data_IF_027612535432
#
_entry.id   IF_027612535432
#
_cell.length_a   1.000
_cell.length_b   1.000
_cell.length_c   1.000
_cell.angle_alpha   90.00
_cell.angle_beta   90.00
_cell.angle_gamma   90.00
#
_symmetry.space_group_name_H-M   'P 1'
#
loop_
_entity.id
_entity.type
_entity.pdbx_description
1 polymer ?
#
# COMPACT_ATOMS: atom_id res chain seq x y z
N UNK A 1 -38.76 41.09 -73.59
CA UNK A 1 -38.41 41.42 -72.12
C UNK A 1 -38.37 40.69 -71.29
N UNK A 2 -36.85 39.89 -71.19
CA UNK A 2 -36.92 38.45 -70.22
C UNK A 2 -36.35 38.81 -68.90
N UNK A 3 -37.40 37.67 -68.23
CA UNK A 3 -37.27 37.88 -66.69
C UNK A 3 -36.16 36.83 -66.06
N UNK A 4 -35.20 36.99 -65.46
CA UNK A 4 -34.50 36.68 -64.88
C UNK A 4 -35.11 36.16 -63.12
N UNK A 5 -35.29 35.07 -63.05
CA UNK A 5 -35.92 34.44 -61.92
C UNK A 5 -34.38 33.81 -61.21
N UNK A 6 -34.14 34.77 -59.85
CA UNK A 6 -33.12 35.00 -58.69
C UNK A 6 -33.12 33.36 -58.01
N UNK A 7 -32.70 32.59 -58.14
CA UNK A 7 -32.97 31.26 -57.07
C UNK A 7 -31.57 31.59 -56.26
N UNK A 8 -32.40 32.20 -54.85
CA UNK A 8 -31.78 32.09 -53.36
C UNK A 8 -31.95 30.67 -52.58
N UNK A 9 -30.31 30.03 -53.04
CA UNK A 9 -29.83 29.48 -52.21
C UNK A 9 -29.86 29.55 -50.91
N UNK A 10 -30.58 28.43 -49.80
CA UNK A 10 -30.89 29.04 -48.86
C UNK A 10 -29.93 27.83 -47.62
N UNK A 11 -28.55 27.83 -47.53
CA UNK A 11 -27.98 27.20 -46.87
C UNK A 11 -27.84 26.86 -45.35
N UNK A 12 -28.63 25.83 -44.57
CA UNK A 12 -28.90 26.05 -43.37
C UNK A 12 -27.38 24.87 -43.15
N UNK A 13 -27.22 26.05 -42.26
CA UNK A 13 -26.08 25.46 -41.54
C UNK A 13 -26.43 24.86 -39.84
N UNK A 14 -26.50 23.55 -40.16
CA UNK A 14 -27.02 22.92 -38.87
C UNK A 14 -25.81 22.80 -37.84
N UNK A 15 -25.73 23.48 -37.21
CA UNK A 15 -24.40 23.08 -35.75
C UNK A 15 -24.92 21.93 -34.78
N UNK A 16 -24.41 21.08 -35.51
CA UNK A 16 -24.63 19.93 -34.49
C UNK A 16 -23.48 20.06 -33.40
N UNK A 17 -24.17 20.76 -32.05
CA UNK A 17 -24.04 21.11 -30.74
C UNK A 17 -23.39 18.79 -30.43
N UNK A 18 -22.37 18.71 -30.85
CA UNK A 18 -21.83 17.68 -29.72
C UNK A 18 -21.82 18.30 -27.93
N UNK A 19 -22.53 17.88 -27.40
CA UNK A 19 -22.75 18.23 -25.70
C UNK A 19 -21.71 17.34 -25.30
N UNK A 20 -20.64 17.61 -24.55
CA UNK A 20 -19.62 17.30 -23.93
C UNK A 20 -20.48 17.09 -22.38
N UNK A 21 -20.83 16.20 -22.36
CA UNK A 21 -21.32 15.64 -21.03
C UNK A 21 -20.29 16.18 -20.27
N UNK A 22 -20.68 16.90 -19.43
CA UNK A 22 -19.57 17.65 -18.68
C UNK A 22 -20.06 16.67 -17.28
N UNK A 23 -19.07 15.60 -17.04
CA UNK A 23 -19.02 14.42 -15.84
C UNK A 23 -19.12 15.54 -14.38
N UNK A 24 -20.16 15.91 -13.71
CA UNK A 24 -20.59 16.36 -12.19
C UNK A 24 -19.40 15.69 -11.79
N UNK A 25 -18.94 16.73 -11.74
CA UNK A 25 -17.26 16.65 -10.51
C UNK A 25 -17.70 16.93 -9.08
N UNK A 26 -19.42 17.03 -8.90
CA UNK A 26 -19.31 17.64 -7.58
C UNK A 26 -19.75 16.30 -6.72
N UNK A 27 -20.18 14.99 -7.29
CA UNK A 27 -21.00 13.89 -6.78
C UNK A 27 -19.52 12.71 -6.99
N UNK A 28 -19.47 12.19 -5.73
CA UNK A 28 -18.60 11.03 -5.48
C UNK A 28 -19.08 9.53 -5.89
N UNK A 29 -18.93 8.34 -6.40
CA UNK A 29 -19.14 7.47 -6.12
C UNK A 29 -18.04 6.91 -5.24
N UNK A 30 -18.20 5.89 -4.30
CA UNK A 30 -17.73 5.01 -3.36
C UNK A 30 -17.81 3.01 -3.40
N UNK A 31 -16.79 2.63 -3.39
CA UNK A 31 -16.89 1.45 -3.18
C UNK A 31 -16.29 0.44 -1.85
N UNK A 32 -16.76 -0.50 -1.32
CA UNK A 32 -16.38 -0.79 -0.15
C UNK A 32 -16.39 -2.57 -0.24
N UNK A 33 -15.33 -3.03 -0.07
CA UNK A 33 -15.25 -4.67 -0.21
C UNK A 33 -13.69 -5.02 0.89
N UNK A 34 -13.85 -6.37 0.77
CA UNK A 34 -13.02 -6.89 1.39
C UNK A 34 -11.78 -7.77 0.41
N UNK A 35 -10.54 -7.42 0.81
CA UNK A 35 -9.56 -7.80 -0.13
C UNK A 35 -8.13 -7.80 0.72
N UNK A 36 -7.41 -8.43 0.13
CA UNK A 36 -5.98 -8.11 0.52
C UNK A 36 -5.75 -8.57 2.23
N UNK A 37 -7.34 -9.29 3.17
CA UNK A 37 -7.36 -9.34 4.67
C UNK A 37 -7.91 -8.33 4.98
N UNK A 38 -8.07 -6.89 4.88
CA UNK A 38 -8.45 -5.73 5.03
C UNK A 38 -9.85 -5.37 4.15
N UNK A 39 -10.24 -4.15 4.68
CA UNK A 39 -11.50 -3.20 4.44
C UNK A 39 -10.67 -2.30 3.19
N UNK A 40 -11.35 -2.39 2.00
CA UNK A 40 -10.67 -1.47 0.86
C UNK A 40 -12.42 -0.52 0.60
N UNK A 41 -11.57 0.88 0.71
CA UNK A 41 -13.00 1.66 0.62
C UNK A 41 -12.29 2.43 -0.51
N UNK A 42 -12.66 2.78 -1.75
CA UNK A 42 -12.22 3.96 -3.45
C UNK A 42 -13.07 4.58 -2.93
N UNK A 43 -13.11 6.08 -3.18
CA UNK A 43 -14.37 7.11 -3.41
C UNK A 43 -13.55 8.00 -4.22
N UNK A 44 -14.42 7.66 -5.97
CA UNK A 44 -14.12 8.94 -6.55
C UNK A 44 -14.89 9.94 -7.21
N UNK A 45 -14.88 10.95 -7.36
CA UNK A 45 -15.51 11.98 -7.33
C UNK A 45 -15.39 12.02 -9.16
N UNK A 46 -16.59 12.53 -9.81
CA UNK A 46 -16.62 12.54 -11.18
C UNK A 46 -17.08 11.02 -11.77
N UNK A 47 -16.63 10.12 -11.13
CA UNK A 47 -16.90 8.40 -11.87
C UNK A 47 -18.40 8.49 -12.26
N UNK A 48 -18.21 7.35 -13.51
CA UNK A 48 -19.41 6.61 -13.42
C UNK A 48 -19.47 5.21 -13.29
N UNK A 49 -20.57 3.98 -12.82
CA UNK A 49 -20.11 3.05 -12.12
C UNK A 49 -19.42 1.58 -12.99
N UNK A 50 -18.98 2.09 -14.32
CA UNK A 50 -17.80 1.65 -15.20
C UNK A 50 -16.47 1.58 -14.56
N UNK A 51 -16.17 2.99 -14.29
CA UNK A 51 -15.25 3.48 -13.52
C UNK A 51 -14.62 2.86 -12.34
N UNK A 52 -15.72 2.53 -11.45
CA UNK A 52 -16.40 1.82 -10.23
C UNK A 52 -16.05 0.42 -10.08
N UNK A 53 -16.41 -0.49 -11.41
CA UNK A 53 -16.43 -1.94 -12.26
C UNK A 53 -15.26 -2.00 -12.16
N UNK A 54 -14.05 -0.96 -12.88
CA UNK A 54 -12.56 -1.18 -12.87
C UNK A 54 -11.80 -0.96 -12.10
N UNK A 55 -11.98 -0.08 -10.95
CA UNK A 55 -11.34 0.31 -9.61
C UNK A 55 -11.55 -1.91 -8.93
N UNK A 56 -12.71 -2.39 -9.51
CA UNK A 56 -13.33 -3.31 -8.11
C UNK A 56 -12.76 -4.50 -9.12
N UNK A 57 -12.41 -4.49 -10.31
CA UNK A 57 -11.58 -5.84 -11.23
C UNK A 57 -10.00 -5.60 -10.72
N UNK A 58 -9.41 -4.70 -10.91
CA UNK A 58 -7.91 -4.22 -10.42
C UNK A 58 -7.36 -5.23 -9.02
N UNK A 59 -8.63 -4.87 -7.78
CA UNK A 59 -8.44 -5.66 -6.39
C UNK A 59 -8.77 -7.01 -6.98
N UNK A 60 -9.32 -7.11 -7.07
CA UNK A 60 -9.72 -8.62 -7.87
C UNK A 60 -8.89 -9.25 -8.51
N UNK A 61 -8.06 -8.88 -9.71
CA UNK A 61 -6.94 -9.33 -10.33
C UNK A 61 -5.68 -9.34 -9.22
N UNK A 62 -5.47 -8.30 -8.71
CA UNK A 62 -4.57 -8.62 -7.94
C UNK A 62 -4.23 -9.09 -6.55
N UNK A 63 -5.57 -9.54 -6.02
CA UNK A 63 -6.17 -10.80 -4.64
C UNK A 63 -6.05 -11.94 -5.60
N UNK A 64 -5.85 -12.21 -6.61
CA UNK A 64 -5.80 -13.47 -6.91
C UNK A 64 -4.22 -13.81 -7.70
N UNK A 65 -3.42 -13.09 -8.09
CA UNK A 65 -1.93 -12.85 -8.41
C UNK A 65 -1.08 -12.43 -7.43
N UNK A 66 -1.41 -11.95 -6.19
CA UNK A 66 -0.25 -11.53 -5.31
C UNK A 66 -0.97 -12.54 -3.55
N UNK A 67 -1.80 -13.31 -3.58
CA UNK A 67 -2.33 -14.02 -2.04
C UNK A 67 -1.44 -14.54 -1.82
N UNK A 68 -0.91 -14.88 -0.40
CA UNK A 68 0.09 -16.00 -0.27
C UNK A 68 -0.86 -17.23 0.12
N UNK A 69 -2.34 -16.56 0.41
CA UNK A 69 -3.44 -18.25 0.41
C UNK A 69 -4.46 -18.87 -0.43
N UNK A 70 -4.46 -17.87 -1.35
CA UNK A 70 -4.68 -18.60 -3.20
C UNK A 70 -4.13 -19.50 -3.76
N UNK A 71 -4.59 -20.76 -3.70
CA UNK A 71 -3.43 -22.08 -4.39
C UNK A 71 -3.62 -21.20 -5.85
N UNK A 72 -4.16 -20.50 -6.36
CA UNK A 72 -3.87 -20.36 -7.91
C UNK A 72 -2.97 -19.29 -8.15
N UNK A 73 -3.05 -18.98 -6.85
CA UNK A 73 -2.07 -17.66 -7.27
C UNK A 73 -0.66 -17.77 -7.54
N UNK A 74 -0.24 -16.29 -8.11
CA UNK A 74 1.40 -16.89 -8.61
C UNK A 74 2.20 -16.72 -7.14
N UNK A 75 2.09 -16.07 -6.31
CA UNK A 75 3.14 -16.29 -5.62
C UNK A 75 2.74 -17.83 -4.71
N UNK A 76 1.73 -18.10 -4.25
CA UNK A 76 1.95 -19.26 -3.50
C UNK A 76 2.03 -20.17 -4.52
N UNK A 77 1.71 -20.37 -6.05
CA UNK A 77 2.94 -21.33 -6.80
C UNK A 77 4.09 -21.04 -6.60
N UNK A 78 4.69 -19.82 -6.54
CA UNK A 78 5.95 -19.91 -5.85
C UNK A 78 6.67 -20.39 -4.86
N UNK A 79 5.91 -20.33 -3.70
CA UNK A 79 5.96 -20.77 -2.30
C UNK A 79 5.89 -22.36 -2.30
N UNK A 80 4.72 -23.10 -3.15
CA UNK A 80 4.78 -24.39 -3.55
C UNK A 80 6.00 -24.57 -4.78
N UNK A 81 6.63 -24.54 -5.06
CA UNK A 81 7.02 -24.64 -6.56
C UNK A 81 8.52 -25.61 -6.02
N UNK A 82 9.19 -25.36 -4.48
CA UNK A 82 10.11 -25.63 -3.82
C UNK A 82 11.29 -25.81 -4.64
N UNK A 83 11.62 -24.26 -5.00
CA UNK A 83 13.11 -24.56 -5.82
C UNK A 83 12.75 -24.60 -7.37
N UNK A 84 11.80 -25.12 -8.11
CA UNK A 84 11.22 -25.02 -9.28
C UNK A 84 10.84 -23.68 -9.84
N UNK A 85 11.67 -23.81 -11.20
CA UNK A 85 11.32 -22.04 -11.73
C UNK A 85 9.42 -22.20 -12.40
N UNK A 86 9.11 -20.91 -11.68
CA UNK A 86 7.67 -20.40 -11.83
C UNK A 86 7.23 -19.22 -12.62
N UNK A 87 6.80 -19.33 -13.78
CA UNK A 87 6.21 -18.36 -14.91
C UNK A 87 5.09 -17.82 -14.09
N UNK A 88 5.62 -16.21 -13.93
CA UNK A 88 4.53 -14.99 -13.26
C UNK A 88 4.06 -14.16 -14.39
N UNK A 89 3.29 -13.53 -14.28
CA UNK A 89 2.72 -11.91 -15.09
C UNK A 89 4.25 -11.32 -14.63
N UNK A 90 4.18 -10.03 -15.79
CA UNK A 90 5.15 -9.24 -15.69
C UNK A 90 5.07 -8.18 -13.85
N UNK A 91 3.83 -7.84 -14.22
CA UNK A 91 3.53 -7.40 -12.87
C UNK A 91 4.28 -8.10 -11.33
N UNK A 92 3.48 -9.29 -11.43
CA UNK A 92 4.88 -10.00 -10.30
C UNK A 92 6.50 -10.29 -10.24
N UNK A 93 6.86 -10.06 -10.93
CA UNK A 93 8.22 -10.32 -11.27
C UNK A 93 8.23 -8.75 -11.02
N UNK A 94 7.99 -7.73 -11.77
CA UNK A 94 8.25 -6.25 -10.97
C UNK A 94 8.02 -6.15 -9.56
N UNK A 95 6.92 -6.67 -9.08
CA UNK A 95 6.82 -6.67 -7.38
C UNK A 95 7.85 -7.07 -6.53
N UNK A 96 8.33 -8.39 -7.01
CA UNK A 96 9.39 -9.24 -6.38
C UNK A 96 10.68 -8.78 -6.30
N UNK A 97 11.19 -7.81 -7.69
CA UNK A 97 12.55 -7.38 -7.88
C UNK A 97 12.54 -5.88 -6.73
N UNK A 98 11.10 -5.04 -6.74
CA UNK A 98 10.58 -3.91 -6.02
C UNK A 98 11.13 -4.29 -4.70
N UNK A 99 10.80 -5.58 -4.09
CA UNK A 99 10.34 -6.34 -2.71
C UNK A 99 12.27 -6.54 -2.54
N UNK A 100 12.70 -6.50 -3.31
CA UNK A 100 14.70 -7.33 -3.17
C UNK A 100 15.13 -5.47 -3.17
N UNK A 101 14.95 -4.93 -3.87
CA UNK A 101 15.05 -3.46 -3.84
C UNK A 101 15.05 -3.00 -2.24
N UNK A 102 14.30 -2.77 -1.85
CA UNK A 102 13.58 -2.55 -0.14
C UNK A 102 14.26 -3.04 0.64
N UNK A 103 14.97 -5.18 0.45
CA UNK A 103 15.45 -5.22 0.96
C UNK A 103 17.17 -4.91 0.88
N UNK A 104 17.82 -4.45 -0.11
CA UNK A 104 19.18 -3.94 -0.70
C UNK A 104 18.74 -2.53 0.46
N UNK A 105 18.59 -1.65 0.16
CA UNK A 105 17.98 -0.62 0.46
C UNK A 105 18.31 -0.86 2.58
N UNK A 106 17.36 -1.63 2.68
CA UNK A 106 17.40 -2.04 4.31
C UNK A 106 18.32 -2.72 4.73
N UNK A 107 19.50 -3.53 4.10
CA UNK A 107 20.21 -4.01 4.52
C UNK A 107 19.74 -5.18 4.98
N UNK A 108 18.72 -5.77 4.40
CA UNK A 108 17.92 -7.00 4.67
C UNK A 108 16.77 -6.62 5.87
N UNK A 109 16.38 -6.01 6.38
CA UNK A 109 15.29 -5.45 7.84
C UNK A 109 14.15 -5.35 6.77
N UNK A 110 14.33 -5.51 5.53
CA UNK A 110 12.63 -5.56 4.73
C UNK A 110 13.11 -6.84 3.92
N UNK A 111 12.33 -8.12 4.03
CA UNK A 111 12.90 -9.36 3.78
C UNK A 111 11.50 -9.82 3.19
N UNK A 112 11.23 -9.46 1.78
CA UNK A 112 9.71 -10.67 1.69
C UNK A 112 10.15 -11.84 1.81
N UNK A 113 11.03 -12.88 2.00
CA UNK A 113 11.07 -14.04 1.96
C UNK A 113 10.53 -14.47 3.98
N UNK A 114 10.08 -13.15 4.35
CA UNK A 114 9.70 -13.40 6.08
C UNK A 114 8.59 -14.18 5.94
N UNK A 115 7.59 -14.98 5.49
CA UNK A 115 6.64 -16.01 5.13
C UNK A 115 6.99 -16.83 6.24
N UNK A 116 8.28 -17.59 5.47
CA UNK A 116 9.08 -18.48 6.90
C UNK A 116 9.01 -18.69 7.77
N UNK A 117 8.87 -17.50 8.67
CA UNK A 117 9.00 -17.46 10.22
C UNK A 117 7.22 -16.72 10.63
N UNK A 118 6.61 -15.90 9.86
CA UNK A 118 5.18 -15.67 9.93
C UNK A 118 4.81 -16.62 9.81
N UNK A 119 4.35 -17.23 8.94
CA UNK A 119 3.41 -18.12 8.55
C UNK A 119 3.51 -19.08 10.47
N UNK A 120 4.37 -18.95 11.04
CA UNK A 120 4.51 -19.75 12.96
C UNK A 120 3.70 -18.96 13.55
N UNK A 121 3.69 -17.71 13.30
CA UNK A 121 3.21 -16.51 14.58
C UNK A 121 2.26 -16.62 14.11
N UNK A 122 1.34 -16.51 12.90
CA UNK A 122 0.04 -16.58 12.31
C UNK A 122 -1.16 -15.15 13.10
N UNK A 123 -0.53 -14.33 13.34
CA UNK A 123 -1.20 -13.66 13.91
C UNK A 123 -2.52 -12.56 13.42
N UNK A 124 -3.13 -13.52 12.09
CA UNK A 124 -4.80 -13.92 11.45
C UNK A 124 -5.81 -14.04 12.38
N UNK A 125 -4.76 -15.27 12.89
CA UNK A 125 -6.35 -16.61 13.54
C UNK A 125 -5.24 -17.15 15.12
N UNK A 126 -4.49 -16.19 15.16
CA UNK A 126 -3.73 -16.77 17.26
C UNK A 126 -4.57 -16.59 18.03
N UNK A 127 -5.84 -17.39 17.79
CA UNK A 127 -6.96 -17.17 18.79
C UNK A 127 -6.28 -17.33 20.45
N UNK A 128 -5.38 -18.13 20.62
CA UNK A 128 -4.59 -18.94 22.04
C UNK A 128 -3.45 -18.01 22.15
N UNK A 129 -2.99 -16.77 21.38
CA UNK A 129 -2.22 -16.37 21.90
C UNK A 129 -0.39 -17.11 21.75
N UNK A 130 -0.37 -17.75 20.62
CA UNK A 130 0.77 -18.87 21.04
C UNK A 130 2.31 -18.25 20.73
N UNK A 131 3.30 -18.58 21.19
CA UNK A 131 4.40 -18.07 20.98
C UNK A 131 5.29 -19.16 19.97
N UNK A 132 5.41 -19.34 18.66
CA UNK A 132 6.52 -19.99 18.15
C UNK A 132 7.03 -21.36 18.99
N UNK A 133 7.53 -22.32 18.63
CA UNK A 133 8.46 -23.15 19.37
C UNK A 133 10.20 -22.33 18.78
N UNK A 134 10.56 -22.30 19.47
CA UNK A 134 12.20 -21.73 19.37
C UNK A 134 12.97 -22.14 18.58
N UNK A 135 13.00 -23.52 18.50
CA UNK A 135 13.63 -24.11 17.71
C UNK A 135 13.10 -24.05 15.97
N UNK A 136 11.71 -24.32 15.81
CA UNK A 136 10.95 -23.93 14.60
C UNK A 136 10.97 -23.11 14.12
N UNK A 137 11.35 -21.95 15.17
CA UNK A 137 11.81 -20.55 14.88
C UNK A 137 12.82 -20.48 13.78
N UNK A 138 13.67 -20.83 14.90
CA UNK A 138 15.50 -21.05 14.65
C UNK A 138 15.67 -21.46 13.07
N UNK A 139 15.15 -22.56 12.99
CA UNK A 139 14.85 -23.13 11.69
C UNK A 139 14.68 -22.37 10.10
N UNK A 140 12.70 -21.65 10.70
CA UNK A 140 12.65 -20.67 9.17
C UNK A 140 13.43 -19.92 9.10
N UNK A 141 13.83 -18.91 10.27
CA UNK A 141 14.60 -18.06 10.05
C UNK A 141 16.02 -18.55 9.30
N UNK A 142 16.49 -19.54 8.69
CA UNK A 142 17.39 -20.07 7.84
C UNK A 142 16.94 -19.68 6.57
N UNK A 143 15.69 -19.66 6.01
CA UNK A 143 15.40 -19.84 4.73
C UNK A 143 14.67 -17.95 4.83
N UNK A 144 15.63 -17.10 5.56
CA UNK A 144 14.79 -15.83 5.05
C UNK A 144 15.66 -14.83 4.43
N UNK A 145 16.03 -15.03 3.25
CA UNK A 145 16.88 -14.10 2.52
C UNK A 145 16.37 -13.66 0.81
N UNK A 146 15.79 -12.66 0.86
CA UNK A 146 15.47 -12.37 -0.14
C UNK A 146 16.47 -12.27 -1.27
N UNK A 147 17.87 -12.87 -1.11
CA UNK A 147 18.79 -12.64 -2.38
C UNK A 147 18.31 -14.55 -2.64
N UNK A 148 17.81 -15.01 -2.56
CA UNK A 148 17.92 -16.10 -2.74
C UNK A 148 16.95 -16.68 -3.65
N UNK A 149 16.20 -15.57 -4.10
CA UNK A 149 15.16 -15.23 -5.22
C UNK A 149 15.68 -14.65 -6.82
N UNK A 150 15.61 -15.07 -7.47
CA UNK A 150 16.03 -14.97 -8.80
C UNK A 150 15.17 -14.62 -10.07
N UNK A 151 14.91 -13.88 -10.49
CA UNK A 151 14.12 -13.34 -11.62
C UNK A 151 14.59 -13.24 -12.95
N UNK A 152 14.18 -13.89 -13.62
CA UNK A 152 14.86 -13.62 -14.99
C UNK A 152 13.44 -13.81 -15.89
N UNK A 153 13.40 -12.18 -16.77
CA UNK A 153 12.33 -12.05 -17.06
C UNK A 153 10.56 -11.86 -16.06
N UNK A 154 9.99 -13.17 -16.78
CA UNK A 154 8.71 -13.50 -16.03
C UNK A 154 8.51 -14.90 -15.58
N UNK A 155 10.40 -15.57 -15.59
CA UNK A 155 10.50 -16.85 -14.76
C UNK A 155 10.96 -16.26 -13.28
N UNK A 156 10.40 -16.80 -12.20
CA UNK A 156 11.12 -16.61 -10.67
C UNK A 156 11.36 -18.10 -10.30
N UNK A 157 12.74 -17.80 -9.44
CA UNK A 157 13.02 -19.73 -9.07
C UNK A 157 13.48 -19.00 -7.65
N UNK A 158 13.14 -19.68 -6.64
CA UNK A 158 14.08 -19.33 -5.23
C UNK A 158 14.57 -20.71 -5.15
N UNK A 159 16.55 -19.85 -4.91
CA UNK A 159 17.14 -21.40 -4.91
C UNK A 159 17.00 -21.40 -3.19
N UNK A 160 16.85 -21.58 -2.06
CA UNK A 160 16.50 -21.96 -1.25
C UNK A 160 14.72 -22.14 -1.12
N UNK A 161 14.64 -24.27 -1.31
CA UNK A 161 13.32 -24.59 -1.29
C UNK A 161 12.47 -24.54 -0.68
N UNK A 162 13.02 -23.74 0.95
CA UNK A 162 12.03 -23.95 2.27
C UNK A 162 11.45 -21.89 2.38
N UNK A 163 11.92 -21.46 1.87
CA UNK A 163 11.55 -19.83 1.52
C UNK A 163 10.50 -19.82 1.33
N UNK A 164 9.69 -18.30 1.65
CA UNK A 164 8.35 -18.66 1.18
C UNK A 164 8.43 -17.01 1.07
N UNK A 165 7.87 -16.42 0.03
CA UNK A 165 7.74 -14.86 -0.17
C UNK A 165 6.38 -14.52 0.72
N UNK A 166 6.07 -13.45 0.99
CA UNK A 166 5.03 -12.41 1.39
C UNK A 166 5.43 -11.66 1.30
N UNK A 167 4.61 -10.72 0.24
CA UNK A 167 4.21 -9.37 0.12
C UNK A 167 3.54 -8.52 0.82
N UNK A 168 2.90 -8.60 1.79
CA UNK A 168 1.84 -8.08 2.63
C UNK A 168 2.83 -6.61 2.83
N UNK A 169 3.88 -6.06 2.76
CA UNK A 169 4.42 -5.29 3.13
C UNK A 169 5.00 -4.26 2.11
N UNK A 170 4.20 -4.85 0.82
CA UNK A 170 4.44 -3.69 -0.33
C UNK A 170 3.55 -4.03 -1.20
N UNK A 171 2.48 -4.91 -0.96
CA UNK A 171 1.45 -5.23 -2.32
C UNK A 171 0.46 -4.07 -2.40
N UNK A 172 -0.10 -3.61 -1.14
CA UNK A 172 -1.23 -2.70 -1.07
C UNK A 172 -0.91 -1.35 -1.59
N UNK A 173 0.54 -0.96 -1.35
CA UNK A 173 0.78 0.21 -1.78
C UNK A 173 0.99 0.14 -3.45
N UNK A 174 1.46 -1.04 -3.86
CA UNK A 174 2.17 -0.73 -5.35
C UNK A 174 -0.06 -1.00 -6.15
N UNK A 175 -0.86 -1.81 -5.22
CA UNK A 175 -2.24 -2.14 -5.67
C UNK A 175 -2.95 -0.67 -5.94
N UNK A 176 -2.88 0.30 -4.85
CA UNK A 176 -3.24 1.82 -4.47
C UNK A 176 -2.71 2.38 -5.87
N UNK A 177 -1.58 2.27 -5.97
CA UNK A 177 -0.67 3.16 -7.08
C UNK A 177 -1.05 2.67 -8.35
N UNK A 178 -1.66 0.67 -8.75
CA UNK A 178 -2.42 0.51 -10.00
C UNK A 178 -3.69 1.26 -10.06
N UNK A 179 -4.69 1.32 -8.98
CA UNK A 179 -5.98 2.19 -8.80
C UNK A 179 -5.85 3.20 -9.14
N UNK A 180 -5.07 4.16 -8.82
CA UNK A 180 -4.23 5.83 -9.20
C UNK A 180 -4.45 5.76 -10.89
N UNK A 181 -3.30 4.68 -11.03
CA UNK A 181 -3.11 4.95 -12.53
C UNK A 181 -4.33 4.81 -13.66
N UNK A 182 -5.15 4.01 -13.53
CA UNK A 182 -6.66 3.36 -14.09
C UNK A 182 -7.38 4.70 -13.64
N UNK A 183 -7.64 5.15 -12.83
CA UNK A 183 -8.30 6.05 -12.85
C UNK A 183 -8.00 8.13 -13.47
N UNK A 184 -6.55 8.05 -13.27
CA UNK A 184 -5.98 8.81 -14.32
C UNK A 184 -6.26 8.71 -15.77
N UNK A 185 -6.43 7.13 -15.77
CA UNK A 185 -6.41 7.11 -17.58
C UNK A 185 -8.23 7.48 -17.75
N UNK A 186 -8.90 7.10 -17.31
CA UNK A 186 -10.11 7.82 -17.28
C UNK A 186 -10.33 9.04 -16.88
N UNK A 187 -9.43 9.62 -17.00
CA UNK A 187 -9.61 11.06 -16.69
C UNK A 187 -10.17 11.72 -15.53
N UNK A 188 -9.91 10.83 -14.47
CA UNK A 188 -10.35 11.43 -12.86
C UNK A 188 -8.76 12.25 -12.38
N UNK A 189 -9.59 13.20 -11.90
CA UNK A 189 -9.19 14.27 -11.21
C UNK A 189 -9.08 14.06 -9.61
N UNK A 190 -10.20 13.35 -8.91
CA UNK A 190 -10.03 13.51 -7.46
C UNK A 190 -10.66 12.23 -7.17
N UNK A 191 -10.01 11.37 -6.01
CA UNK A 191 -10.14 10.04 -5.67
C UNK A 191 -9.62 10.31 -3.92
N UNK A 192 -10.32 9.31 -3.61
CA UNK A 192 -9.98 8.74 -1.72
C UNK A 192 -9.44 7.25 -2.31
N UNK A 193 -8.07 6.62 -2.25
CA UNK A 193 -8.33 5.30 -1.98
C UNK A 193 -7.42 4.65 -0.49
N UNK A 194 -8.55 3.76 0.10
CA UNK A 194 -7.85 3.04 1.20
C UNK A 194 -7.99 1.87 1.08
N UNK A 195 -6.50 1.58 1.35
CA UNK A 195 -6.13 -0.21 1.10
C UNK A 195 -6.31 -0.55 2.71
N UNK A 196 -6.86 -0.87 3.55
CA UNK A 196 -6.43 -1.07 4.89
C UNK A 196 -5.84 -0.16 5.67
N UNK A 197 -5.66 0.92 5.94
CA UNK A 197 -5.19 2.01 6.37
C UNK A 197 -3.83 2.86 5.44
N UNK A 198 -3.42 1.52 4.36
CA UNK A 198 -2.51 2.13 3.37
C UNK A 198 -3.80 3.44 2.28
N UNK A 199 -3.25 4.45 2.66
CA UNK A 199 -4.32 5.70 2.02
C UNK A 199 -3.44 6.87 0.82
N UNK A 200 -3.89 6.76 -0.54
CA UNK A 200 -3.30 7.44 -1.68
C UNK A 200 -4.60 8.34 -1.82
N UNK A 201 -4.01 9.34 -2.15
CA UNK A 201 -5.26 10.29 -2.75
C UNK A 201 -4.88 10.94 -4.32
N UNK A 202 -5.89 10.75 -5.31
CA UNK A 202 -5.25 12.00 -6.33
C UNK A 202 -6.16 12.70 -6.44
N UNK A 203 -5.31 13.95 -6.41
CA UNK A 203 -5.26 15.64 -6.94
C UNK A 203 -6.44 16.01 -5.24
N UNK A 204 -6.55 17.09 -4.54
CA UNK A 204 -7.18 17.66 -4.08
C UNK A 204 -8.98 17.03 -3.61
N UNK A 205 -9.59 17.53 -2.88
CA UNK A 205 -10.71 17.96 -2.82
C UNK A 205 -11.40 18.93 -3.73
N UNK A 206 -12.68 18.02 -4.31
CA UNK A 206 -13.38 19.38 -5.75
C UNK A 206 -13.82 20.70 -5.55
N UNK A 207 -13.74 21.12 -3.55
CA UNK A 207 -13.74 22.11 -3.67
C UNK A 207 -11.95 22.88 -3.28
N UNK A 208 -11.06 22.28 -3.97
CA UNK A 208 -9.89 22.87 -3.88
C UNK A 208 -9.12 22.85 -2.45
N UNK A 209 -9.36 22.14 -1.57
CA UNK A 209 -9.13 22.03 -0.07
C UNK A 209 -8.42 20.60 -0.35
N UNK A 210 -7.32 20.68 0.28
CA UNK A 210 -6.73 19.07 0.95
C UNK A 210 -7.30 18.17 1.61
N UNK A 211 -7.71 17.26 1.38
CA UNK A 211 -7.93 15.81 1.94
C UNK A 211 -7.16 16.07 3.54
N UNK A 212 -7.95 15.66 4.57
CA UNK A 212 -7.06 15.60 5.98
C UNK A 212 -7.01 13.67 6.22
N UNK A 213 -6.06 13.85 6.61
CA UNK A 213 -5.72 12.07 6.67
C UNK A 213 -5.42 11.88 8.25
N UNK A 214 -6.34 11.72 8.57
CA UNK A 214 -5.71 11.15 10.29
C UNK A 214 -4.62 10.11 10.73
N UNK A 215 -3.61 10.60 11.45
CA UNK A 215 -2.74 9.32 12.04
C UNK A 215 -2.94 8.81 13.29
N UNK A 216 -3.52 7.76 13.27
CA UNK A 216 -3.80 7.02 14.90
C UNK A 216 -3.86 6.92 15.69
N UNK A 217 -3.72 7.07 17.04
CA UNK A 217 -3.01 6.76 17.82
C UNK A 217 -2.88 6.08 18.51
N UNK A 218 -1.71 5.03 18.14
CA UNK A 218 -1.40 3.90 19.22
C UNK A 218 -1.81 3.03 20.16
N UNK A 219 -2.61 2.27 20.22
CA UNK A 219 -2.99 1.37 21.27
C UNK A 219 -4.55 1.92 21.80
N UNK A 220 -4.54 3.34 21.01
CA UNK A 220 -6.27 3.73 21.77
C UNK A 220 -7.52 2.64 20.73
N UNK A 221 -8.71 3.35 21.24
CA UNK A 221 -9.59 2.97 19.90
C UNK A 221 -9.65 3.27 18.54
N UNK A 222 -10.45 2.88 17.85
CA UNK A 222 -10.04 3.07 16.38
C UNK A 222 -10.50 3.97 16.11
N UNK A 223 -10.01 4.77 15.46
CA UNK A 223 -10.52 6.31 15.10
C UNK A 223 -10.01 7.09 15.43
N UNK A 224 -9.36 6.87 16.76
CA UNK A 224 -8.54 8.41 17.67
C UNK A 224 -7.96 8.48 17.46
N UNK A 225 -7.82 9.97 16.53
CA UNK A 225 -6.24 10.44 16.27
C UNK A 225 -5.74 11.22 16.70
N UNK A 226 -4.49 11.16 16.95
CA UNK A 226 -3.66 11.93 17.51
C UNK A 226 -2.61 12.71 16.40
N UNK A 227 -2.64 13.12 15.36
CA UNK A 227 -2.09 14.20 14.42
C UNK A 227 -2.76 13.89 13.32
N UNK A 228 -3.04 15.15 12.51
CA UNK A 228 -3.32 15.13 10.76
C UNK A 228 -2.59 15.62 10.05
N UNK A 229 -2.66 14.87 8.24
CA UNK A 229 -2.32 15.53 7.51
C UNK A 229 -2.82 16.23 6.52
N UNK A 230 -2.70 17.29 5.93
CA UNK A 230 -3.61 18.18 5.51
C UNK A 230 -2.57 17.74 3.64
N UNK A 231 -3.24 16.81 3.02
CA UNK A 231 -2.35 16.27 1.50
C UNK A 231 -3.65 16.77 0.57
N UNK A 232 -2.23 16.95 -0.95
CA UNK A 232 -3.13 16.42 -2.20
C UNK A 232 -2.59 15.62 -3.18
N UNK A 233 -2.73 14.89 -3.49
CA UNK A 233 -1.80 13.90 -4.81
C UNK A 233 -0.84 13.06 -4.06
N UNK A 234 -1.11 12.31 -2.70
CA UNK A 234 0.42 12.03 -2.03
C UNK A 234 -0.49 11.08 -1.24
N UNK A 235 0.34 9.73 -1.38
CA UNK A 235 0.64 8.51 -0.62
C UNK A 235 0.51 8.34 1.51
N UNK A 236 -0.20 8.15 2.04
CA UNK A 236 0.22 8.26 3.63
C UNK A 236 -0.26 6.70 3.87
N UNK A 237 0.87 5.87 4.21
CA UNK A 237 1.13 4.42 4.48
C UNK A 237 1.76 4.93 6.08
N UNK A 238 0.89 4.05 7.21
CA UNK A 238 1.55 3.75 9.01
C UNK A 238 1.94 2.24 8.83
N UNK A 239 2.82 2.23 9.49
CA UNK A 239 3.10 0.25 10.05
C UNK A 239 3.44 0.50 11.49
N UNK A 240 2.58 0.19 12.63
CA UNK A 240 2.95 0.03 13.65
C UNK A 240 2.87 -1.03 14.58
N UNK A 241 3.15 -0.98 15.66
CA UNK A 241 2.98 -2.52 16.32
C UNK A 241 1.76 -2.85 17.19
N UNK A 242 0.88 -2.15 16.81
CA UNK A 242 -0.69 -2.15 17.58
C UNK A 242 -1.91 -2.60 16.45
N UNK A 243 -1.26 -2.72 15.09
CA UNK A 243 -2.20 -3.53 14.48
C UNK A 243 -2.74 -4.67 14.19
N UNK A 244 -1.72 -5.76 14.23
CA UNK A 244 -1.74 -6.81 14.99
C UNK A 244 -0.75 -7.29 15.97
N UNK A 245 -1.23 -7.44 16.38
CA UNK A 245 0.03 -8.21 18.16
C UNK A 245 -1.70 -8.86 18.93
N UNK A 246 -0.42 -9.53 19.73
CA UNK A 246 -1.23 -10.03 21.07
C UNK A 246 -0.12 -9.52 22.00
N UNK A 247 -1.12 -9.89 23.63
CA UNK A 247 -0.05 -9.79 24.83
C UNK A 247 -0.25 -10.85 25.36
N UNK A 248 1.12 -11.41 26.05
CA UNK A 248 1.42 -12.59 26.83
C UNK A 248 2.69 -12.08 27.89
N UNK A 249 1.96 -12.48 29.29
CA UNK A 249 3.34 -12.31 30.31
C UNK A 249 3.64 -10.70 29.90
N UNK A 250 2.47 -9.92 29.96
CA UNK A 250 3.08 -8.22 29.79
C UNK A 250 4.08 -7.73 29.24
N UNK A 251 4.23 -8.47 28.09
CA UNK A 251 5.19 -8.32 26.55
C UNK A 251 3.93 -8.36 25.26
N UNK A 252 4.29 -7.49 24.42
CA UNK A 252 3.92 -7.31 23.32
C UNK A 252 4.24 -8.14 22.17
N UNK A 253 3.33 -8.80 21.32
CA UNK A 253 3.68 -9.80 20.38
C UNK A 253 3.18 -9.36 18.99
N UNK A 254 3.87 -8.41 18.11
CA UNK A 254 3.48 -7.87 16.83
C UNK A 254 4.17 -8.42 15.52
N UNK A 255 3.02 -8.11 14.70
CA UNK A 255 3.34 -8.87 12.73
C UNK A 255 4.85 -8.05 12.31
N UNK A 256 5.63 -7.34 13.03
CA UNK A 256 6.29 -6.92 12.24
C UNK A 256 7.63 -7.36 12.92
N UNK A 257 8.52 -8.73 12.07
CA UNK A 257 9.69 -10.03 12.38
C UNK A 257 11.09 -9.07 12.64
N UNK A 258 11.63 -9.40 13.31
CA UNK A 258 13.63 -9.02 12.83
C UNK A 258 13.47 -10.72 12.05
N UNK A 259 14.21 -10.20 10.53
CA UNK A 259 14.28 -11.45 9.73
C UNK A 259 15.53 -12.17 10.46
N UNK A 260 16.41 -11.54 11.52
CA UNK A 260 17.56 -12.53 11.52
C UNK A 260 17.36 -13.19 13.08
N UNK A 261 16.07 -13.10 13.77
CA UNK A 261 15.57 -13.33 14.66
C UNK A 261 14.20 -14.16 14.90
N UNK A 262 13.35 -13.56 13.69
CA UNK A 262 12.14 -14.13 13.78
C UNK A 262 10.79 -13.74 14.04
N UNK A 263 11.72 -12.58 15.17
CA UNK A 263 10.48 -12.52 16.44
C UNK A 263 10.46 -11.16 15.93
N UNK A 264 9.09 -10.65 17.31
CA UNK A 264 8.58 -9.07 16.95
C UNK A 264 9.77 -8.44 17.20
N UNK A 265 9.93 -7.31 16.39
CA UNK A 265 10.97 -6.46 16.27
C UNK A 265 10.86 -5.25 18.13
N UNK A 266 11.98 -5.34 18.28
CA UNK A 266 12.13 -4.56 19.74
C UNK A 266 12.99 -3.09 19.41
N UNK A 267 12.12 -2.15 19.35
CA UNK A 267 12.98 -0.88 19.34
C UNK A 267 11.63 0.03 20.27
N UNK A 268 11.70 1.72 19.92
CA UNK A 268 11.70 2.44 20.74
C UNK A 268 10.21 3.27 20.32
N UNK A 269 9.56 2.56 19.10
CA UNK A 269 8.71 2.85 18.21
C UNK A 269 7.53 2.28 18.22
N UNK A 270 5.81 3.12 18.18
CA UNK A 270 5.26 2.21 18.26
C UNK A 270 4.38 2.62 16.72
N UNK A 271 5.16 3.58 16.06
CA UNK A 271 4.29 3.73 14.26
C UNK A 271 5.32 5.02 13.98
N UNK A 272 5.61 4.35 12.19
CA UNK A 272 5.88 5.41 11.24
C UNK A 272 5.21 5.16 10.15
N UNK A 273 4.51 6.75 9.84
CA UNK A 273 3.57 7.10 8.97
C UNK A 273 5.06 7.72 7.59
N UNK A 274 5.02 7.39 6.64
CA UNK A 274 5.21 7.67 5.44
C UNK A 274 4.35 8.49 4.60
N UNK A 275 5.09 9.79 3.89
CA UNK A 275 4.63 10.23 3.23
C UNK A 275 5.24 9.97 1.71
N UNK A 276 4.59 9.70 0.55
CA UNK A 276 5.21 9.97 -0.75
C UNK A 276 4.11 10.21 -2.24
N UNK A 277 4.74 10.20 -3.00
CA UNK A 277 3.96 10.11 -4.24
C UNK A 277 3.83 8.96 -4.80
N UNK A 278 4.28 7.97 -4.73
CA UNK A 278 4.09 6.69 -4.93
C UNK A 278 3.45 5.77 -3.52
N UNK A 279 2.22 4.98 -3.58
CA UNK A 279 1.86 4.34 -2.15
C UNK A 279 3.04 2.82 -1.80
N UNK A 280 3.55 2.37 -3.05
CA UNK A 280 4.22 1.45 -2.76
C UNK A 280 5.55 1.81 -2.40
N UNK A 281 5.59 3.14 -2.40
CA UNK A 281 7.41 3.57 -1.86
C UNK A 281 6.92 3.73 -0.22
N UNK A 282 5.43 4.16 -0.07
CA UNK A 282 5.05 4.20 1.02
C UNK A 282 4.88 3.21 2.15
N UNK A 283 4.53 2.07 1.28
CA UNK A 283 4.11 0.95 2.44
C UNK A 283 5.49 -0.01 2.45
N UNK A 284 6.41 -0.33 1.73
CA UNK A 284 7.97 -0.53 1.39
C UNK A 284 8.73 0.08 2.96
N UNK A 285 8.54 1.65 2.49
CA UNK A 285 9.44 2.39 3.63
C UNK A 285 8.72 2.15 4.92
N UNK A 286 7.30 2.45 5.32
CA UNK A 286 6.73 2.04 6.56
C UNK A 286 7.29 1.07 7.81
N UNK A 287 7.25 0.10 6.72
CA UNK A 287 7.92 -1.32 7.53
C UNK A 287 8.91 -1.12 7.52
N UNK A 288 10.41 -0.70 6.56
CA UNK A 288 11.32 -0.91 6.60
C UNK A 288 12.08 0.12 7.58
N UNK A 289 11.64 1.48 7.77
CA UNK A 289 11.85 2.51 8.69
C UNK A 289 11.66 2.22 10.15
N UNK A 290 10.23 1.29 10.34
CA UNK A 290 9.68 0.66 11.91
C UNK A 290 10.84 -0.01 11.93
N UNK A 291 11.34 -0.79 10.99
CA UNK A 291 12.87 -1.88 11.27
C UNK A 291 14.08 -1.39 11.60
N UNK A 292 14.12 -0.18 11.11
CA UNK A 292 15.61 0.14 11.51
C UNK A 292 14.97 1.55 12.49
N UNK A 293 14.37 1.09 13.11
CA UNK A 293 13.99 2.27 14.36
C UNK A 293 14.37 3.82 13.75
N UNK A 294 14.34 4.96 15.50
CA UNK A 294 14.26 6.06 14.79
C UNK A 294 15.44 6.87 14.04
N UNK A 295 16.02 6.28 14.73
CA UNK A 295 17.59 7.19 14.31
C UNK A 295 17.76 6.67 11.90
N UNK A 296 18.02 5.76 12.35
CA UNK A 296 18.64 5.33 11.34
C UNK A 296 17.55 5.09 10.28
N UNK A 297 16.05 5.14 10.65
CA UNK A 297 14.73 5.30 9.97
C UNK A 297 14.62 6.99 9.24
N UNK A 298 14.91 7.85 10.29
CA UNK A 298 15.39 9.05 9.96
C UNK A 298 15.96 9.71 9.31
N UNK A 299 17.54 8.96 9.28
CA UNK A 299 18.41 9.21 8.23
C UNK A 299 18.27 8.78 7.03
N UNK A 300 17.66 7.49 6.78
CA UNK A 300 17.20 7.05 5.69
C UNK A 300 16.67 8.16 4.82
N UNK A 301 15.20 8.46 5.35
CA UNK A 301 13.87 9.13 4.65
C UNK A 301 14.59 10.68 4.32
N UNK A 302 15.25 10.95 5.31
CA UNK A 302 16.34 12.62 4.95
C UNK A 302 17.25 12.46 3.86
N UNK A 303 18.06 11.13 3.77
CA UNK A 303 18.62 11.27 1.96
C UNK A 303 17.76 10.70 0.98
N UNK A 304 16.68 10.84 0.84
CA UNK A 304 15.73 10.37 0.46
C UNK A 304 14.52 11.34 -0.59
N UNK A 305 14.73 11.73 -1.85
CA UNK A 305 13.73 12.52 -2.43
C UNK A 305 12.07 12.53 -2.15
N UNK A 306 11.27 13.48 -1.94
CA UNK A 306 9.87 13.40 -2.25
C UNK A 306 9.34 12.44 -1.29
N UNK A 307 10.04 12.04 -0.29
CA UNK A 307 9.79 10.78 0.68
C UNK A 307 10.03 12.14 1.85
N UNK A 308 8.84 11.89 3.15
CA UNK A 308 8.63 12.09 4.36
C UNK A 308 7.81 11.69 5.23
N UNK A 309 8.35 10.98 6.51
CA UNK A 309 7.82 10.54 7.40
C UNK A 309 7.66 11.36 8.51
N UNK A 310 6.63 10.71 9.43
CA UNK A 310 6.35 10.95 11.04
C UNK A 310 6.90 9.66 11.90
N UNK A 311 7.22 9.88 12.70
CA UNK A 311 7.77 8.87 13.87
C UNK A 311 7.41 8.81 15.19
N UNK A 312 6.29 7.74 15.26
CA UNK A 312 5.79 7.68 16.62
C UNK A 312 6.26 6.96 18.09
N UNK A 313 6.82 7.49 19.26
CA UNK A 313 7.70 6.82 20.03
C UNK A 313 6.76 6.02 20.91
N UNK A 314 7.24 4.76 21.85
CA UNK A 314 6.59 4.46 23.06
C UNK A 314 5.87 5.08 24.12
N UNK A 315 6.84 6.44 24.50
CA UNK A 315 5.82 7.11 24.76
C UNK A 315 5.25 8.51 24.40
N UNK A 316 5.04 8.32 22.90
CA UNK A 316 3.93 9.03 22.07
C UNK A 316 4.43 10.44 21.71
N UNK A 317 5.89 10.37 21.75
CA UNK A 317 6.48 11.82 21.21
C UNK A 317 6.87 11.50 19.57
N UNK A 318 6.43 12.71 19.46
CA UNK A 318 6.41 12.47 17.66
C UNK A 318 7.72 13.08 16.76
N UNK A 319 8.35 12.41 16.32
CA UNK A 319 9.59 13.21 15.41
C UNK A 319 9.30 13.53 13.72
N UNK A 320 9.31 14.23 13.07
CA UNK A 320 9.71 14.16 11.92
C UNK A 320 10.86 14.25 11.00
N UNK A 321 10.88 13.81 10.02
CA UNK A 321 11.70 13.86 8.90
C UNK A 321 12.17 15.33 8.62
N UNK A 322 11.29 15.97 8.12
CA UNK A 322 11.88 17.13 8.16
C UNK A 322 10.49 18.72 8.99
N UNK A 323 10.98 19.54 8.84
CA UNK A 323 10.38 20.86 8.89
C UNK A 323 9.19 21.36 8.26
N UNK A 324 8.99 20.41 6.86
CA UNK A 324 8.25 20.91 5.61
C UNK A 324 6.74 19.80 5.97
N UNK A 325 7.03 18.92 7.12
CA UNK A 325 5.83 18.05 6.71
C UNK A 325 5.16 19.12 7.54
N UNK A 326 3.75 19.17 7.06
CA UNK A 326 2.69 19.92 7.55
C UNK A 326 1.93 18.78 8.47
N UNK A 327 2.15 19.41 9.86
CA UNK A 327 1.37 17.90 10.85
C UNK A 327 0.30 19.25 11.77
N UNK A 328 -1.01 18.62 11.65
CA UNK A 328 -1.60 19.32 12.86
C UNK A 328 -1.78 18.87 14.01
N UNK A 329 -1.53 18.98 15.26
CA UNK A 329 -1.49 17.94 16.42
C UNK A 329 -2.41 18.58 17.46
N UNK A 330 -2.71 19.92 17.16
CA UNK A 330 -3.95 20.72 17.92
C UNK A 330 -5.18 20.24 17.58
N UNK A 331 -5.69 18.77 17.76
CA UNK A 331 -6.87 18.44 17.23
C UNK A 331 -7.89 18.49 18.66
N UNK A 332 -9.23 19.48 18.28
CA UNK A 332 -10.25 19.63 19.52
C UNK A 332 -10.97 18.25 18.85
N UNK A 333 -10.63 17.66 20.32
CA UNK A 333 -11.86 16.34 20.48
C UNK A 333 -13.54 16.29 20.82
#
# INVERSE_FOLDING_TARGET
>A
MKHKKILACFLTFSFLLTGCSTKDQSQSLSMTGTYFDTVVKIEVWGADSKIMDGCKDICEKYEQLLSPTINSSEINQINQAHGTPVSVSEETADLIELGKYYGDLSSGKFDITIASASDLWNFHDNADHSIPDAEQLSEAVTHINYKTIEVNGTTVTMSDPYAKIDLGGIAKGYIADQVKNYLVEEGIEHAYINLGGNILTLGGKTDGSNFRIGIQKPFAEDGTVMAVLPVSDKSIVSSGNYERYFKKDGKIYHHILDPSTGYPIENNLNQVTIISDKSVDGDALSTTCYALGLDEGLKLIRSMDNIEAVFITDDNTIYKSSDSVDLITDIDN
#
